data_IF_904708741593
#
_entry.id   IF_904708741593
#
_cell.length_a   1.000
_cell.length_b   1.000
_cell.length_c   1.000
_cell.angle_alpha   90.00
_cell.angle_beta   90.00
_cell.angle_gamma   90.00
#
_symmetry.space_group_name_H-M   'P 1'
#
loop_
_entity.id
_entity.type
_entity.pdbx_description
1 polymer ?
#
# COMPACT_ATOMS: atom_id res chain seq x y z
N UNK A 1 14.27 5.85 3.35
CA UNK A 1 12.67 6.10 2.42
C UNK A 1 11.93 4.62 3.11
N UNK A 2 12.38 3.53 3.64
CA UNK A 2 11.42 2.65 4.40
C UNK A 2 9.96 2.82 5.22
N UNK A 3 10.32 4.18 5.48
CA UNK A 3 8.74 4.46 6.34
C UNK A 3 7.84 5.26 4.98
N UNK A 4 8.23 5.53 4.20
CA UNK A 4 7.50 6.45 3.35
C UNK A 4 6.54 5.79 2.13
N UNK A 5 6.12 4.46 2.36
CA UNK A 5 5.46 3.40 2.03
C UNK A 5 5.06 3.82 0.56
N UNK A 6 6.18 4.12 -0.07
CA UNK A 6 5.78 4.20 -1.57
C UNK A 6 6.03 3.09 -2.37
N UNK A 7 4.75 3.72 -3.21
CA UNK A 7 4.37 2.47 -4.14
C UNK A 7 5.23 2.08 -4.99
N UNK A 8 5.24 0.62 -5.19
CA UNK A 8 6.11 0.36 -6.90
C UNK A 8 5.22 -0.33 -7.61
N UNK A 9 5.54 -0.10 -9.24
CA UNK A 9 4.90 -1.27 -10.51
C UNK A 9 6.00 -1.95 -10.72
N UNK A 10 5.13 -2.95 -11.41
CA UNK A 10 6.07 -4.54 -11.50
C UNK A 10 5.33 -4.48 -13.01
N UNK A 11 6.06 -5.43 -14.06
CA UNK A 11 5.64 -6.40 -15.01
C UNK A 11 5.76 -7.32 -14.81
N UNK A 12 5.25 -8.28 -14.70
CA UNK A 12 4.88 -9.57 -13.79
C UNK A 12 4.56 -10.34 -15.32
N UNK A 13 5.02 -11.38 -15.64
CA UNK A 13 5.17 -12.48 -16.80
C UNK A 13 4.42 -13.69 -16.14
N UNK A 14 3.26 -14.32 -16.01
CA UNK A 14 2.54 -15.62 -15.97
C UNK A 14 2.91 -16.72 -16.70
N UNK A 15 2.90 -17.64 -16.80
CA UNK A 15 2.41 -18.74 -17.50
C UNK A 15 1.67 -20.02 -17.12
N UNK A 16 0.43 -19.95 -18.10
CA UNK A 16 -0.33 -20.81 -17.21
C UNK A 16 -0.27 -22.45 -18.02
N UNK A 17 -0.86 -23.54 -17.27
CA UNK A 17 -1.04 -24.95 -17.52
C UNK A 17 0.30 -25.55 -16.76
N UNK A 18 0.51 -24.90 -15.56
CA UNK A 18 2.12 -25.03 -15.02
C UNK A 18 2.40 -24.94 -13.66
N UNK A 19 2.55 -25.61 -12.66
CA UNK A 19 2.58 -25.69 -11.45
C UNK A 19 4.38 -26.36 -10.91
N UNK A 20 5.20 -25.43 -10.06
CA UNK A 20 6.10 -25.96 -9.18
C UNK A 20 6.64 -25.63 -8.10
N UNK A 21 7.11 -25.90 -7.41
CA UNK A 21 7.39 -26.13 -5.87
C UNK A 21 7.75 -24.54 -5.24
N UNK A 22 8.32 -23.67 -5.57
CA UNK A 22 8.64 -22.14 -5.39
C UNK A 22 7.61 -21.21 -6.52
N UNK A 23 7.04 -21.69 -7.09
CA UNK A 23 6.19 -20.94 -8.40
C UNK A 23 7.03 -20.33 -9.19
N UNK A 24 8.47 -20.66 -9.47
CA UNK A 24 8.87 -19.97 -10.44
C UNK A 24 9.12 -20.27 -11.47
N UNK A 25 9.69 -20.33 -12.95
CA UNK A 25 9.34 -20.87 -14.01
C UNK A 25 10.52 -22.56 -13.69
N UNK A 26 11.56 -21.98 -13.64
CA UNK A 26 13.28 -23.30 -13.40
C UNK A 26 12.81 -23.80 -12.04
N UNK A 27 11.78 -23.42 -11.19
CA UNK A 27 11.05 -24.23 -10.21
C UNK A 27 11.08 -26.50 -10.60
N UNK A 28 11.13 -26.74 -9.35
CA UNK A 28 10.85 -28.40 -9.75
C UNK A 28 9.31 -28.77 -10.04
N UNK A 29 9.26 -29.15 -11.14
CA UNK A 29 7.71 -29.44 -11.70
C UNK A 29 6.71 -30.34 -10.86
N UNK A 30 5.89 -29.89 -10.36
CA UNK A 30 5.22 -30.36 -9.67
C UNK A 30 3.56 -30.72 -10.01
N UNK A 31 3.13 -29.71 -11.23
CA UNK A 31 1.77 -30.44 -11.86
C UNK A 31 1.50 -29.39 -13.48
N UNK A 32 1.42 -30.35 -14.42
CA UNK A 32 0.54 -29.46 -15.46
C UNK A 32 -0.74 -29.98 -15.91
N UNK A 33 -1.52 -28.48 -16.17
CA UNK A 33 -2.64 -28.58 -16.34
C UNK A 33 -3.05 -27.68 -17.70
N UNK A 34 -4.40 -27.84 -17.88
CA UNK A 34 -5.21 -27.28 -19.11
C UNK A 34 -5.29 -26.38 -18.92
N UNK A 35 -5.51 -25.41 -20.21
CA UNK A 35 -5.68 -24.27 -20.21
C UNK A 35 -6.50 -23.41 -21.51
N UNK A 36 -7.53 -23.99 -22.24
CA UNK A 36 -7.61 -23.96 -23.07
C UNK A 36 -8.68 -23.11 -22.96
N UNK A 37 -9.70 -23.15 -21.29
CA UNK A 37 -10.87 -22.73 -21.51
C UNK A 37 -10.70 -20.87 -20.59
N UNK A 38 -9.40 -21.14 -20.64
CA UNK A 38 -8.97 -20.10 -19.89
C UNK A 38 -8.79 -18.26 -20.87
N UNK A 39 -9.73 -17.60 -21.08
CA UNK A 39 -9.84 -16.63 -21.66
C UNK A 39 -9.29 -15.22 -20.88
N UNK A 40 -8.99 -13.99 -21.91
CA UNK A 40 -9.16 -12.74 -21.42
C UNK A 40 -10.03 -11.93 -20.33
N UNK A 41 -11.29 -12.05 -20.60
CA UNK A 41 -12.97 -12.03 -19.84
C UNK A 41 -12.39 -12.32 -18.44
N UNK A 42 -12.45 -13.76 -18.34
CA UNK A 42 -12.17 -14.88 -16.94
C UNK A 42 -10.92 -13.76 -15.89
N UNK A 43 -9.90 -13.86 -16.91
CA UNK A 43 -8.78 -13.53 -16.48
C UNK A 43 -8.85 -11.94 -15.65
N UNK A 44 -9.23 -11.17 -16.86
CA UNK A 44 -9.96 -9.94 -16.36
C UNK A 44 -10.93 -9.31 -15.14
N UNK A 45 -11.76 -10.38 -14.66
CA UNK A 45 -12.76 -11.27 -13.85
C UNK A 45 -11.68 -10.97 -12.82
N UNK A 46 -11.01 -12.31 -12.32
CA UNK A 46 -10.17 -12.37 -11.55
C UNK A 46 -9.62 -11.02 -11.45
N UNK A 47 -8.59 -10.43 -12.03
CA UNK A 47 -8.05 -9.56 -11.38
C UNK A 47 -9.09 -8.26 -10.57
N UNK A 48 -10.16 -8.05 -11.22
CA UNK A 48 -10.64 -7.08 -10.51
C UNK A 48 -11.77 -7.28 -9.34
N UNK A 49 -11.53 -9.02 -8.92
CA UNK A 49 -11.83 -9.23 -7.50
C UNK A 49 -10.55 -9.29 -6.80
N UNK A 50 -9.76 -9.66 -7.46
CA UNK A 50 -8.32 -9.04 -6.43
C UNK A 50 -7.54 -7.57 -6.06
N UNK A 51 -8.28 -7.02 -6.92
CA UNK A 51 -7.95 -5.55 -6.85
C UNK A 51 -9.09 -5.01 -5.82
N UNK A 52 -10.04 -5.28 -6.07
CA UNK A 52 -11.47 -4.97 -4.91
C UNK A 52 -11.17 -5.60 -3.39
N UNK A 53 -10.22 -6.61 -3.17
CA UNK A 53 -9.99 -7.22 -2.22
C UNK A 53 -8.86 -6.27 -1.52
N UNK A 54 -8.00 -5.82 -2.21
CA UNK A 54 -6.68 -5.48 -1.61
C UNK A 54 -6.80 -3.84 -1.58
N UNK A 55 -7.94 -3.05 -2.05
CA UNK A 55 -8.60 -1.99 -2.19
C UNK A 55 -9.31 -1.91 -0.64
N UNK A 56 -9.78 -2.78 -0.05
CA UNK A 56 -10.25 -2.56 0.58
C UNK A 56 -9.15 -3.21 1.82
N UNK A 57 -8.10 -4.15 1.97
CA UNK A 57 -7.21 -3.94 2.65
C UNK A 57 -6.49 -3.04 2.83
N UNK A 58 -6.27 -1.57 1.68
CA UNK A 58 -5.56 -0.59 1.76
C UNK A 58 -6.22 0.37 2.82
N UNK A 59 -7.28 0.38 2.66
CA UNK A 59 -8.50 1.37 3.37
C UNK A 59 -8.08 0.69 5.13
N UNK A 60 -8.00 -0.68 4.92
CA UNK A 60 -8.00 -0.94 6.71
C UNK A 60 -6.61 -0.69 7.39
N UNK A 61 -5.50 -0.37 6.69
CA UNK A 61 -4.42 -0.86 6.92
C UNK A 61 -3.55 0.89 7.22
N UNK A 62 -5.22 1.71 6.52
CA UNK A 62 -4.38 3.41 6.28
C UNK A 62 -5.05 4.13 7.33
N UNK A 63 -5.27 3.47 8.42
CA UNK A 63 -6.23 3.94 9.36
C UNK A 63 -7.43 5.35 9.15
N UNK A 64 -7.43 5.38 7.91
CA UNK A 64 -8.47 6.12 6.98
C UNK A 64 -9.90 6.21 8.00
N UNK A 65 -10.77 6.94 8.44
CA UNK A 65 -12.14 6.45 8.36
C UNK A 65 -12.79 7.05 7.29
N UNK A 66 -13.48 6.58 6.08
CA UNK A 66 -14.18 6.33 4.97
C UNK A 66 -15.33 7.09 5.27
N UNK A 67 -16.44 7.48 6.26
CA UNK A 67 -17.09 8.65 6.43
C UNK A 67 -16.65 10.21 6.47
N UNK A 68 -14.96 10.10 6.25
CA UNK A 68 -14.65 11.79 6.41
C UNK A 68 -14.13 11.81 5.00
N UNK A 69 -14.49 13.69 4.47
CA UNK A 69 -14.49 14.06 3.57
C UNK A 69 -12.85 13.96 2.74
N UNK A 70 -11.63 13.96 4.45
CA UNK A 70 -10.83 14.12 3.65
C UNK A 70 -10.34 12.08 3.12
N UNK A 71 -10.99 11.19 3.52
CA UNK A 71 -10.21 9.35 3.01
C UNK A 71 -11.39 9.95 1.56
N UNK A 72 -12.21 10.43 1.38
CA UNK A 72 -12.74 10.52 0.23
C UNK A 72 -11.73 11.34 -0.82
N UNK A 73 -11.66 12.25 -0.60
CA UNK A 73 -10.34 13.33 -1.01
C UNK A 73 -8.93 12.26 -1.72
N UNK A 74 -8.10 11.62 -0.24
CA UNK A 74 -7.56 10.38 -0.36
C UNK A 74 -7.71 9.31 -1.59
N UNK A 75 -8.31 8.84 -1.41
CA UNK A 75 -9.35 7.95 -1.98
C UNK A 75 -9.45 8.40 -3.93
N UNK A 76 -10.04 9.49 -4.26
CA UNK A 76 -9.85 10.26 -5.14
C UNK A 76 -8.29 10.63 -5.67
N UNK A 77 -7.64 10.41 -5.10
CA UNK A 77 -6.00 11.21 -5.09
C UNK A 77 -5.20 10.17 -5.38
N UNK A 78 -5.58 9.10 -4.90
CA UNK A 78 -5.05 8.11 -4.92
C UNK A 78 -3.50 7.90 -3.70
N UNK A 79 -3.86 8.61 -2.53
CA UNK A 79 -3.30 8.90 -1.88
C UNK A 79 -3.23 7.84 -0.59
N UNK A 80 -4.58 7.09 -0.70
CA UNK A 80 -4.27 6.06 0.41
C UNK A 80 -2.78 5.03 0.68
N UNK A 81 -2.65 4.95 1.59
CA UNK A 81 -0.90 4.60 2.23
C UNK A 81 -1.45 4.12 3.48
N UNK A 82 -0.46 3.02 3.91
CA UNK A 82 -0.71 2.06 5.15
C UNK A 82 -0.05 2.90 5.92
N UNK A 83 -0.60 3.08 7.04
CA UNK A 83 0.57 3.99 8.40
C UNK A 83 0.68 2.73 9.11
N UNK A 84 0.19 1.87 9.25
CA UNK A 84 1.15 0.23 10.17
C UNK A 84 1.71 -0.70 9.31
N UNK A 85 2.13 -1.49 9.99
CA UNK A 85 2.58 -2.31 9.31
C UNK A 85 1.57 -3.24 8.87
N UNK A 86 1.82 -3.34 7.30
CA UNK A 86 0.91 -4.35 6.37
C UNK A 86 1.32 -5.29 5.68
N UNK A 87 0.49 -6.58 5.44
CA UNK A 87 0.75 -7.71 3.99
C UNK A 87 1.28 -6.83 2.71
N UNK A 88 1.24 -7.48 1.74
CA UNK A 88 1.59 -6.44 0.12
C UNK A 88 0.26 -6.34 -0.15
N UNK A 89 0.03 -5.11 -0.26
CA UNK A 89 -0.96 -4.47 -0.50
C UNK A 89 -1.11 -3.90 -2.32
N UNK A 90 -2.06 -4.47 -3.24
CA UNK A 90 -2.04 -4.36 -4.87
C UNK A 90 -3.13 -2.73 -4.74
N UNK A 91 -2.51 -1.95 -4.86
CA UNK A 91 -3.12 -0.66 -5.53
C UNK A 91 -3.94 -0.65 -6.91
N UNK A 92 -3.32 -0.95 -7.37
CA UNK A 92 -3.59 -1.46 -8.87
C UNK A 92 -3.39 -2.92 -9.52
N UNK A 93 -3.93 -3.65 -10.62
CA UNK A 93 -3.43 -4.56 -10.94
C UNK A 93 -4.81 -4.89 -12.47
N UNK A 94 -3.79 -5.10 -13.85
CA UNK A 94 -4.15 -5.08 -15.29
C UNK A 94 -3.32 -6.10 -15.97
N UNK A 95 -4.18 -6.35 -16.91
CA UNK A 95 -3.57 -7.37 -17.37
C UNK A 95 -3.10 -6.41 -19.51
N UNK A 96 -1.92 -6.52 -19.22
CA UNK A 96 -1.34 -5.61 -20.90
C UNK A 96 -1.53 -6.67 -21.46
N UNK A 97 -1.08 -7.63 -21.39
CA UNK A 97 -0.71 -8.32 -22.93
C UNK A 97 -1.43 -9.81 -22.28
N UNK A 98 -2.07 -11.08 -23.28
CA UNK A 98 -2.51 -12.36 -23.42
C UNK A 98 -2.38 -13.02 -24.06
N UNK A 99 -1.66 -13.65 -24.22
CA UNK A 99 -1.29 -14.98 -25.36
C UNK A 99 -1.11 -15.88 -25.05
N UNK A 100 -2.23 -16.81 -24.51
CA UNK A 100 -2.09 -18.33 -24.10
C UNK A 100 -0.82 -18.86 -24.52
N UNK A 101 -0.48 -19.71 -23.40
CA UNK A 101 0.00 -20.03 -22.17
C UNK A 101 0.31 -18.97 -21.37
N UNK A 102 1.21 -17.71 -22.35
CA UNK A 102 1.54 -16.50 -21.57
C UNK A 102 0.64 -15.32 -21.19
N UNK A 103 0.65 -15.02 -20.30
CA UNK A 103 0.11 -13.32 -19.62
C UNK A 103 1.26 -12.58 -19.08
N UNK A 104 0.86 -11.42 -19.33
CA UNK A 104 1.69 -10.26 -18.57
C UNK A 104 0.85 -8.87 -18.31
N UNK A 105 0.82 -9.14 -16.51
CA UNK A 105 0.54 -7.90 -15.64
C UNK A 105 0.67 -6.63 -15.40
N UNK A 106 0.69 -6.13 -15.43
CA UNK A 106 1.27 -4.75 -14.47
C UNK A 106 0.42 -4.45 -13.08
N UNK A 107 1.11 -4.39 -12.01
CA UNK A 107 0.92 -4.57 -10.48
C UNK A 107 1.61 -3.74 -9.66
N UNK A 108 0.89 -2.57 -9.79
CA UNK A 108 1.14 -1.41 -8.52
C UNK A 108 1.11 -1.54 -7.10
N UNK A 109 1.86 -1.76 -6.53
CA UNK A 109 1.99 -2.57 -4.74
C UNK A 109 2.65 -1.44 -3.73
N UNK A 110 2.16 -2.15 -2.64
CA UNK A 110 3.21 -1.82 -1.54
C UNK A 110 3.11 -2.87 -0.73
N UNK A 111 4.84 -3.12 0.41
CA UNK A 111 5.07 -3.87 0.68
C UNK A 111 5.37 -5.15 0.71
N UNK A 112 5.71 -5.40 -0.94
CA UNK A 112 5.73 -6.22 -1.30
C UNK A 112 6.61 -7.47 -1.35
N UNK A 113 7.01 -8.25 -1.81
CA UNK A 113 8.00 -9.16 -1.98
C UNK A 113 8.22 -10.07 -3.00
N UNK A 114 9.31 -9.93 -4.02
CA UNK A 114 9.55 -11.28 -5.06
C UNK A 114 8.62 -12.23 -5.27
N UNK A 115 9.12 -13.06 -3.85
CA UNK A 115 8.28 -14.16 -3.59
C UNK A 115 6.82 -14.13 -3.50
N UNK A 116 5.91 -13.06 -3.31
CA UNK A 116 4.71 -12.55 -3.04
C UNK A 116 3.94 -12.40 -4.48
N UNK A 117 4.96 -12.10 -5.43
CA UNK A 117 4.09 -11.35 -6.63
C UNK A 117 4.21 -12.80 -7.33
N UNK A 118 5.47 -13.40 -7.01
CA UNK A 118 5.45 -14.86 -7.86
C UNK A 118 3.55 -16.04 -7.15
N UNK A 119 3.91 -15.53 -6.26
CA UNK A 119 2.94 -16.85 -5.64
C UNK A 119 1.39 -15.70 -6.00
N UNK A 120 1.19 -14.81 -6.25
CA UNK A 120 0.12 -14.12 -6.99
C UNK A 120 -0.33 -14.38 -8.31
N UNK A 121 0.51 -14.80 -9.29
CA UNK A 121 0.65 -15.51 -10.32
C UNK A 121 0.33 -16.72 -10.46
N UNK A 122 0.87 -17.88 -9.17
CA UNK A 122 -0.12 -18.55 -8.67
C UNK A 122 -1.51 -18.75 -8.20
N UNK A 123 -1.96 -18.31 -7.18
CA UNK A 123 -3.38 -17.67 -7.16
C UNK A 123 -4.15 -17.38 -7.97
N UNK A 124 -3.67 -16.43 -9.34
CA UNK A 124 -5.03 -15.94 -10.53
C UNK A 124 -4.77 -17.27 -11.32
N UNK A 125 -3.73 -18.51 -11.29
CA UNK A 125 -4.11 -19.53 -12.08
C UNK A 125 -5.55 -20.74 -11.14
N UNK A 126 -4.96 -20.62 -10.09
CA UNK A 126 -5.95 -21.46 -8.94
C UNK A 126 -7.42 -20.83 -9.30
N UNK A 127 -7.66 -19.53 -9.20
CA UNK A 127 -8.74 -18.85 -9.70
C UNK A 127 -9.28 -19.13 -10.72
N UNK A 128 -8.68 -19.34 -11.87
CA UNK A 128 -9.10 -19.63 -13.36
C UNK A 128 -9.00 -21.34 -12.90
N UNK A 129 -9.17 -22.00 -12.56
CA UNK A 129 -8.73 -23.57 -12.54
C UNK A 129 -7.75 -24.03 -13.02
N UNK A 130 -7.08 -23.20 -13.27
CA UNK A 130 -6.02 -24.20 -13.84
C UNK A 130 -4.54 -23.73 -12.88
N UNK A 131 -3.17 -24.36 -13.28
CA UNK A 131 -2.11 -24.11 -12.42
C UNK A 131 -1.41 -22.79 -13.12
N UNK A 132 -0.61 -21.71 -12.31
CA UNK A 132 0.18 -20.76 -13.06
C UNK A 132 1.82 -20.84 -12.20
N UNK A 133 2.69 -20.33 -13.49
CA UNK A 133 4.19 -20.30 -12.48
C UNK A 133 4.41 -18.68 -12.87
N UNK A 134 5.20 -18.18 -12.32
CA UNK A 134 5.72 -16.93 -12.25
C UNK A 134 7.26 -16.92 -13.30
N UNK A 135 7.69 -16.62 -14.95
CA UNK A 135 8.61 -16.58 -15.35
C UNK A 135 9.76 -15.38 -15.15
N UNK A 136 8.76 -13.92 -15.16
CA UNK A 136 9.32 -13.02 -14.75
C UNK A 136 8.80 -11.87 -13.58
N UNK A 137 9.71 -11.46 -12.97
CA UNK A 137 9.30 -10.10 -12.01
C UNK A 137 10.51 -9.21 -12.75
N UNK A 138 9.51 -8.19 -12.71
CA UNK A 138 10.81 -6.37 -13.42
C UNK A 138 10.04 -5.74 -12.74
N UNK A 139 10.40 -4.90 -11.54
CA UNK A 139 10.26 -3.54 -11.48
C UNK A 139 10.44 -2.92 -12.30
N UNK A 140 9.28 -1.40 -12.72
CA UNK A 140 9.11 -0.49 -13.53
C UNK A 140 9.46 0.87 -12.88
N UNK A 141 8.86 0.57 -12.25
CA UNK A 141 9.06 2.40 -10.83
C UNK A 141 9.45 1.96 -9.26
N UNK A 142 9.97 2.38 -8.99
CA UNK A 142 10.23 2.62 -7.58
C UNK A 142 10.12 3.82 -6.66
N UNK A 143 8.60 3.94 -5.92
CA UNK A 143 7.98 5.39 -5.96
C UNK A 143 8.07 6.54 -7.16
N UNK A 144 9.01 7.22 -7.24
CA UNK A 144 8.88 8.14 -8.25
C UNK A 144 10.46 8.07 -9.13
N UNK A 145 10.96 7.44 -8.94
CA UNK A 145 12.32 6.49 -10.03
C UNK A 145 11.60 5.61 -10.40
N UNK A 146 11.76 5.77 -12.08
CA UNK A 146 11.47 4.93 -12.86
C UNK A 146 12.72 4.22 -13.58
N UNK A 147 12.77 3.39 -14.71
CA UNK A 147 13.94 2.91 -15.39
C UNK A 147 14.30 4.03 -16.12
N UNK A 148 13.99 5.10 -16.59
CA UNK A 148 14.79 5.64 -17.14
C UNK A 148 15.60 6.71 -16.13
N UNK A 149 15.59 6.56 -14.61
CA UNK A 149 16.61 6.61 -13.82
C UNK A 149 17.11 5.64 -13.34
N UNK A 150 17.32 4.69 -13.88
CA UNK A 150 18.20 3.64 -13.41
C UNK A 150 19.51 3.09 -14.73
N UNK A 151 20.39 3.36 -13.87
CA UNK A 151 21.56 3.11 -14.34
C UNK A 151 21.68 1.84 -14.62
N UNK A 152 22.75 1.10 -15.82
CA UNK A 152 22.61 -0.13 -16.38
C UNK A 152 24.04 -0.17 -15.43
N UNK A 153 24.81 -1.70 -15.41
CA UNK A 153 25.79 -2.08 -14.75
C UNK A 153 27.22 -1.75 -15.07
N UNK A 154 27.10 -1.07 -16.38
CA UNK A 154 28.32 -0.69 -16.99
C UNK A 154 28.48 0.65 -16.85
N UNK A 155 27.55 1.37 -15.82
CA UNK A 155 27.67 2.54 -15.66
C UNK A 155 27.35 2.46 -14.12
N UNK A 156 28.37 1.59 -13.04
CA UNK A 156 28.23 1.59 -12.01
C UNK A 156 29.53 2.27 -11.44
N UNK A 157 30.05 3.26 -11.86
CA UNK A 157 31.18 4.53 -11.79
C UNK A 157 30.78 5.47 -11.05
N UNK A 158 32.12 6.12 -10.23
CA UNK A 158 31.64 6.99 -9.09
C UNK A 158 30.82 8.66 -9.74
N UNK A 159 31.56 9.06 -11.04
CA UNK A 159 30.89 9.73 -11.74
C UNK A 159 29.61 9.43 -12.20
N UNK A 160 29.11 8.72 -12.75
CA UNK A 160 27.57 7.97 -13.67
C UNK A 160 26.47 8.50 -11.93
N UNK A 161 27.28 7.90 -10.85
CA UNK A 161 26.60 7.55 -9.91
C UNK A 161 26.21 9.22 -9.03
N UNK A 162 27.11 10.09 -9.20
CA UNK A 162 26.96 11.43 -9.11
C UNK A 162 26.23 12.09 -9.54
N UNK A 163 26.44 12.29 -11.01
CA UNK A 163 25.61 13.20 -11.90
C UNK A 163 24.26 12.35 -12.20
N UNK A 164 23.25 11.19 -11.73
CA UNK A 164 22.41 10.98 -11.47
C UNK A 164 21.78 11.34 -10.47
N UNK A 165 22.70 11.06 -8.97
CA UNK A 165 22.14 12.11 -7.97
C UNK A 165 21.87 13.64 -7.95
N UNK A 166 22.50 13.63 -8.70
CA UNK A 166 22.63 15.66 -8.76
C UNK A 166 21.52 15.57 -9.96
N UNK A 167 21.01 14.48 -10.89
CA UNK A 167 20.09 15.19 -11.81
C UNK A 167 18.53 14.49 -10.96
N UNK A 168 18.54 13.71 -10.45
CA UNK A 168 17.26 13.41 -9.37
C UNK A 168 17.14 14.42 -8.05
N UNK A 169 18.07 14.98 -7.92
CA UNK A 169 18.03 15.95 -6.23
C UNK A 169 16.59 16.81 -6.47
N UNK A 170 16.53 17.60 -7.27
CA UNK A 170 15.32 18.70 -7.70
C UNK A 170 13.89 17.37 -7.48
N UNK A 171 13.98 16.50 -7.86
CA UNK A 171 12.70 15.78 -8.01
C UNK A 171 12.59 15.00 -6.40
N UNK A 172 13.52 14.46 -6.28
CA UNK A 172 13.61 13.92 -4.43
C UNK A 172 13.09 15.10 -3.92
N UNK A 173 13.64 16.49 -3.76
CA UNK A 173 13.31 17.65 -2.64
C UNK A 173 11.87 17.72 -3.12
N UNK A 174 11.55 17.77 -4.04
CA UNK A 174 10.19 18.32 -4.13
C UNK A 174 9.04 17.09 -3.88
N UNK A 175 9.40 15.70 -3.86
CA UNK A 175 8.63 14.48 -3.37
C UNK A 175 8.61 14.51 -1.49
N UNK A 176 10.12 14.92 -1.52
CA UNK A 176 10.15 14.83 0.46
C UNK A 176 9.16 16.07 0.54
N UNK A 177 8.83 16.98 -0.20
CA UNK A 177 8.60 18.30 0.40
C UNK A 177 6.61 17.82 0.70
N UNK A 178 6.13 17.31 -0.37
CA UNK A 178 4.93 16.34 -0.75
C UNK A 178 4.23 15.84 0.07
N UNK A 179 5.80 14.67 0.55
CA UNK A 179 5.27 13.23 1.70
C UNK A 179 5.62 13.75 2.68
N UNK A 180 6.19 14.82 3.24
CA UNK A 180 6.54 15.50 4.74
C UNK A 180 5.80 16.31 4.83
N UNK A 181 4.98 17.10 4.13
CA UNK A 181 3.91 18.17 4.63
C UNK A 181 3.54 17.50 6.07
N UNK A 182 3.76 18.17 6.92
CA UNK A 182 2.87 17.61 8.58
C UNK A 182 1.53 17.51 7.84
N UNK A 183 0.50 16.30 7.84
CA UNK A 183 -1.22 16.68 8.63
C UNK A 183 -1.35 17.41 9.85
N UNK A 184 -1.17 19.25 9.17
CA UNK A 184 -1.42 19.79 10.19
C UNK A 184 -2.88 20.00 10.47
N UNK A 185 -3.63 19.23 10.77
CA UNK A 185 -5.28 18.82 11.44
C UNK A 185 -5.24 19.72 12.62
N UNK A 186 -5.17 21.08 13.05
CA UNK A 186 -5.29 21.49 13.81
C UNK A 186 -6.28 21.08 14.89
N UNK A 187 -6.05 20.52 15.94
CA UNK A 187 -6.60 20.12 16.89
C UNK A 187 -6.78 21.55 17.72
N UNK A 188 -7.70 22.66 17.30
CA UNK A 188 -7.96 23.54 18.27
C UNK A 188 -8.25 22.74 19.46
N UNK A 189 -8.41 22.86 20.59
CA UNK A 189 -9.20 23.09 21.84
C UNK A 189 -9.94 23.99 21.50
N UNK A 190 -10.65 24.11 22.15
CA UNK A 190 -12.10 24.80 22.60
C UNK A 190 -11.38 25.74 23.38
N UNK A 191 -11.13 27.25 23.15
CA UNK A 191 -10.57 27.92 24.32
C UNK A 191 -11.25 27.98 25.29
N UNK A 192 -10.55 28.28 26.71
CA UNK A 192 -10.87 28.92 27.92
C UNK A 192 -11.78 29.82 28.00
N UNK A 193 -12.87 29.67 27.67
CA UNK A 193 -13.85 31.13 27.65
C UNK A 193 -13.78 31.19 29.50
N UNK A 194 -13.14 32.54 29.64
CA UNK A 194 -13.40 33.45 30.88
C UNK A 194 -14.81 33.95 30.86
N UNK A 195 -15.54 33.97 32.22
CA UNK A 195 -16.75 34.82 32.47
C UNK A 195 -16.12 35.07 33.60
N UNK A 196 -15.26 36.36 33.70
CA UNK A 196 -15.68 37.00 34.98
C UNK A 196 -17.46 37.37 35.51
N UNK A 197 -17.75 37.45 36.38
CA UNK A 197 -18.38 38.56 37.04
C UNK A 197 -18.51 38.18 38.64
N UNK A 198 -18.12 39.38 39.00
CA UNK A 198 -17.93 39.70 40.40
C UNK A 198 -18.66 39.56 41.18
N UNK A 199 -19.06 39.10 42.76
CA UNK A 199 -19.76 39.85 43.89
C UNK A 199 -19.68 38.56 45.24
N UNK A 200 -19.24 39.43 46.24
CA UNK A 200 -18.60 38.87 47.39
C UNK A 200 -20.44 39.36 48.09
N UNK A 201 -20.90 39.80 49.07
CA UNK A 201 -19.49 39.02 50.50
C UNK A 201 -21.17 38.03 51.41
N UNK A 202 -20.28 37.57 52.54
CA UNK A 202 -20.84 37.22 53.51
C UNK A 202 -21.54 36.07 54.18
N UNK A 203 -20.74 35.40 55.80
CA UNK A 203 -21.46 34.94 56.58
C UNK A 203 -22.83 34.05 56.82
N UNK A 204 -21.73 32.68 57.53
CA UNK A 204 -22.09 32.26 58.88
C UNK A 204 -22.06 30.94 59.12
N UNK A 205 -22.18 30.36 60.18
CA UNK A 205 -22.53 29.77 61.26
C UNK A 205 -22.59 28.13 61.20
N UNK A 206 -21.69 27.73 61.91
CA UNK A 206 -21.32 26.32 63.19
C UNK A 206 -22.30 25.33 62.30
N UNK A 207 -21.13 23.69 62.33
CA UNK A 207 -21.48 22.66 63.06
C UNK A 207 -20.48 21.71 63.90
N UNK A 208 -20.88 22.10 65.14
CA UNK A 208 -20.46 21.40 66.13
C UNK A 208 -21.12 20.36 66.93
N UNK A 209 -20.79 19.19 67.34
CA UNK A 209 -21.17 18.55 68.27
C UNK A 209 -22.19 17.14 68.51
N UNK A 210 -21.62 16.35 67.93
CA UNK A 210 -23.20 14.93 68.57
C UNK A 210 -22.04 13.80 68.71
N UNK A 211 -21.72 13.30 69.78
CA UNK A 211 -21.26 12.06 70.45
C UNK A 211 -21.95 11.19 71.27
N UNK A 212 -22.44 10.00 71.00
CA UNK A 212 -23.02 9.32 71.87
C UNK A 212 -23.00 7.60 71.34
N UNK A 213 -21.88 6.40 71.59
CA UNK A 213 -22.50 5.82 73.03
C UNK A 213 -23.43 4.73 72.88
N UNK A 214 -23.91 3.68 72.32
CA UNK A 214 -23.48 2.37 73.06
C UNK A 214 -24.35 1.51 73.93
N UNK A 215 -25.12 0.67 73.34
CA UNK A 215 -25.65 0.24 73.74
C UNK A 215 -26.95 -0.43 73.28
#
# INVERSE_FOLDING_TARGET
>A
MYNAHLTKDYTVRGLLGKATDDFCEDGRLVEKTTYDHVTREKLDRILALIQGSHQKALVLYSNVDLQTQEAYEMAVTGLIRPTTKSPMLIAGIRCLHFAPPEFLLEVQCMHETQKQLRRLVHEIGLELKTTAVCSQVRRTRDGFFTLDDALLRTQWDLHSIQDAIQAAAPRVAAELQKSLRPRLGTQQLPGSGQHRDSEGPSSALKGQAGGAVGG
#
